data_IF_093288547073
#
_entry.id   IF_093288547073
#
_cell.length_a   1.000
_cell.length_b   1.000
_cell.length_c   1.000
_cell.angle_alpha   90.00
_cell.angle_beta   90.00
_cell.angle_gamma   90.00
#
_symmetry.space_group_name_H-M   'P 1'
#
loop_
_entity.id
_entity.type
_entity.pdbx_description
1 polymer ?
#
# COMPACT_ATOMS: atom_id res chain seq x y z
N UNK A 1 -12.22 -32.72 1.70
CA UNK A 1 -11.12 -31.50 2.62
C UNK A 1 -11.25 -30.49 2.11
N UNK A 2 -11.00 -29.34 2.94
CA UNK A 2 -11.06 -27.53 2.34
C UNK A 2 -9.49 -27.34 1.92
N UNK A 3 -9.41 -27.09 0.97
CA UNK A 3 -8.19 -26.44 0.28
C UNK A 3 -7.62 -25.07 0.94
N UNK A 4 -6.67 -24.51 1.31
CA UNK A 4 -5.84 -23.80 2.31
C UNK A 4 -6.15 -22.72 1.19
N UNK A 5 -6.77 -22.51 0.24
CA UNK A 5 -6.70 -21.07 -0.48
C UNK A 5 -8.15 -21.48 -1.10
N UNK A 6 -8.97 -21.55 -0.69
CA UNK A 6 -10.69 -21.85 -0.65
C UNK A 6 -10.95 -20.37 0.22
N UNK A 7 -11.13 -19.59 -0.67
CA UNK A 7 -11.76 -18.27 -0.08
C UNK A 7 -12.41 -17.55 -0.30
N UNK A 8 -13.62 -18.80 -0.50
CA UNK A 8 -15.14 -17.88 -0.69
C UNK A 8 -15.81 -17.62 0.75
N UNK A 9 -15.32 -17.37 1.62
CA UNK A 9 -16.01 -17.18 2.76
C UNK A 9 -15.37 -15.76 2.97
N UNK A 10 -15.92 -14.59 3.55
CA UNK A 10 -15.94 -13.33 3.90
C UNK A 10 -14.28 -13.22 4.49
N UNK A 11 -13.36 -12.45 4.29
CA UNK A 11 -12.49 -12.63 5.22
C UNK A 11 -12.81 -11.00 6.09
N UNK A 12 -12.60 -11.04 7.48
CA UNK A 12 -13.15 -9.91 8.23
C UNK A 12 -11.76 -9.75 9.09
N UNK A 13 -11.13 -8.55 9.11
CA UNK A 13 -10.00 -8.40 10.18
C UNK A 13 -10.68 -7.02 10.60
N UNK A 14 -10.18 -7.15 12.49
CA UNK A 14 -10.44 -5.54 13.37
C UNK A 14 -9.90 -4.63 12.58
N UNK A 15 -9.63 -3.73 13.16
CA UNK A 15 -8.72 -2.54 13.16
C UNK A 15 -7.37 -2.95 13.67
N UNK A 16 -6.57 -2.59 12.94
CA UNK A 16 -4.92 -2.94 12.68
C UNK A 16 -4.16 -4.44 12.80
N UNK A 17 -5.46 -4.81 12.44
CA UNK A 17 -5.16 -6.45 12.54
C UNK A 17 -4.60 -6.77 10.47
N UNK A 18 -3.84 -7.93 11.04
CA UNK A 18 -3.15 -8.59 9.50
C UNK A 18 -1.58 -8.66 9.33
N UNK A 19 -1.31 -9.56 8.45
CA UNK A 19 0.53 -9.82 8.44
C UNK A 19 1.00 -8.51 8.36
N UNK A 20 1.73 -8.36 9.13
CA UNK A 20 2.85 -7.23 9.98
C UNK A 20 4.31 -8.02 9.30
N UNK A 21 4.82 -6.97 8.64
CA UNK A 21 6.30 -7.16 7.47
C UNK A 21 7.12 -5.67 8.52
N UNK A 22 7.58 -5.70 8.82
CA UNK A 22 8.86 -4.55 9.61
C UNK A 22 10.06 -4.55 8.88
N UNK A 23 10.19 -3.16 7.91
CA UNK A 23 11.12 -3.17 6.80
C UNK A 23 12.10 -1.95 7.42
N UNK A 24 12.51 -2.24 8.63
CA UNK A 24 12.97 -0.74 8.75
C UNK A 24 12.74 0.51 9.04
N UNK A 25 12.17 1.50 8.42
CA UNK A 25 11.28 2.36 8.47
C UNK A 25 10.10 2.45 7.80
N UNK A 26 9.93 1.60 7.60
CA UNK A 26 8.46 1.04 6.98
C UNK A 26 8.04 -0.17 8.05
N UNK A 27 6.67 -0.22 7.86
CA UNK A 27 5.92 -1.48 8.51
C UNK A 27 4.43 -1.01 7.25
N UNK A 28 4.81 -2.52 6.66
CA UNK A 28 3.61 -3.43 5.98
C UNK A 28 2.24 -3.65 6.50
N UNK A 29 1.37 -4.19 6.72
CA UNK A 29 0.28 -4.55 7.25
C UNK A 29 -0.61 -5.08 6.17
N UNK A 30 -0.50 -6.74 5.82
CA UNK A 30 -1.27 -6.92 4.66
C UNK A 30 -2.50 -7.57 5.38
N UNK A 31 -3.92 -7.18 4.49
CA UNK A 31 -5.25 -7.44 4.74
C UNK A 31 -5.60 -8.43 3.82
N UNK A 32 -5.15 -8.24 2.70
CA UNK A 32 -5.63 -9.45 1.43
C UNK A 32 -4.83 -9.46 0.70
N UNK A 33 -3.79 -10.62 0.51
CA UNK A 33 -3.14 -10.54 -0.72
C UNK A 33 -3.43 -11.76 -1.81
N UNK A 34 -2.47 -12.00 -3.18
CA UNK A 34 -2.95 -12.91 -3.77
C UNK A 34 -3.33 -14.23 -3.10
N UNK A 35 -3.12 -14.92 -2.32
CA UNK A 35 -3.73 -16.51 -1.89
C UNK A 35 -5.20 -16.11 -1.21
N UNK A 36 -5.60 -15.09 -0.76
CA UNK A 36 -6.67 -14.86 -0.16
C UNK A 36 -7.58 -14.04 -1.25
N UNK A 37 -7.18 -13.89 -2.32
CA UNK A 37 -8.07 -12.97 -2.99
C UNK A 37 -8.37 -13.71 -4.49
N UNK A 38 -7.72 -14.94 -4.76
CA UNK A 38 -7.84 -15.74 -6.14
C UNK A 38 -6.65 -15.15 -7.28
N UNK A 39 -6.06 -14.78 -6.66
CA UNK A 39 -4.60 -13.71 -7.57
C UNK A 39 -5.63 -12.34 -8.47
N UNK A 40 -5.81 -12.02 -7.39
CA UNK A 40 -7.06 -10.76 -8.29
C UNK A 40 -6.50 -9.50 -7.71
N UNK A 41 -6.37 -9.37 -6.73
CA UNK A 41 -5.82 -8.37 -6.27
C UNK A 41 -4.92 -8.34 -4.80
N UNK A 42 -4.20 -7.19 -4.25
CA UNK A 42 -3.85 -7.34 -3.11
C UNK A 42 -4.02 -6.27 -2.16
N UNK A 43 -4.34 -6.16 -0.66
CA UNK A 43 -4.73 -4.99 -0.08
C UNK A 43 -3.87 -4.73 1.45
N UNK A 44 -3.10 -3.89 1.20
CA UNK A 44 -2.12 -4.02 2.41
C UNK A 44 -2.01 -2.32 3.25
N UNK A 45 -1.97 -2.03 4.18
CA UNK A 45 -1.20 -0.77 4.28
C UNK A 45 0.05 -0.30 4.74
N UNK A 46 0.61 0.71 4.64
CA UNK A 46 1.75 1.03 4.57
C UNK A 46 2.13 2.28 5.71
N UNK A 47 2.70 2.49 6.55
CA UNK A 47 2.89 3.13 7.42
C UNK A 47 4.70 3.38 7.29
N UNK A 48 4.68 4.93 7.44
CA UNK A 48 6.05 5.32 7.53
C UNK A 48 6.54 6.29 8.39
N UNK A 49 7.96 5.88 9.27
CA UNK A 49 8.31 6.65 10.16
C UNK A 49 8.92 8.19 9.61
N UNK A 50 8.20 8.71 10.72
CA UNK A 50 8.48 10.28 9.98
C UNK A 50 10.30 10.39 9.34
N UNK A 51 10.31 11.30 8.49
CA UNK A 51 11.43 11.70 7.18
C UNK A 51 12.28 10.23 7.01
N UNK A 52 11.22 9.34 6.21
CA UNK A 52 11.47 8.01 5.67
C UNK A 52 11.66 7.75 4.53
N UNK A 53 12.61 7.67 3.93
CA UNK A 53 12.04 6.68 2.45
C UNK A 53 11.20 5.58 2.18
N UNK A 54 10.58 5.50 1.12
CA UNK A 54 9.78 3.88 1.05
C UNK A 54 10.48 3.88 0.01
N UNK A 55 9.70 3.06 -0.93
CA UNK A 55 10.73 1.34 -1.23
C UNK A 55 11.76 1.53 -2.55
N UNK A 56 11.83 2.99 -2.87
CA UNK A 56 12.18 3.04 -4.07
C UNK A 56 11.21 3.38 -5.38
N UNK A 57 12.10 4.20 -6.44
CA UNK A 57 10.88 4.55 -7.72
C UNK A 57 11.27 2.98 -8.49
N UNK A 58 10.22 2.48 -9.04
CA UNK A 58 9.95 1.42 -9.75
C UNK A 58 8.48 1.27 -10.52
N UNK A 59 7.82 0.57 -11.31
CA UNK A 59 6.76 0.50 -11.92
C UNK A 59 6.45 -0.84 -12.15
N UNK A 60 4.90 -1.37 -12.63
CA UNK A 60 4.37 -2.49 -12.87
C UNK A 60 4.24 -2.70 -13.96
N UNK A 61 4.20 -3.75 -14.57
CA UNK A 61 4.28 -3.84 -16.29
C UNK A 61 2.79 -4.06 -16.40
N UNK A 62 2.00 -4.93 -15.50
CA UNK A 62 0.48 -5.34 -15.93
C UNK A 62 -0.53 -5.04 -14.57
N UNK A 63 -0.01 -3.97 -13.57
CA UNK A 63 -0.92 -4.32 -12.57
C UNK A 63 -1.07 -2.47 -12.04
N UNK A 64 -2.20 -2.27 -11.73
CA UNK A 64 -2.35 -0.84 -11.62
C UNK A 64 -2.30 -1.13 -9.91
N UNK A 65 -1.91 0.44 -9.41
CA UNK A 65 -2.01 0.62 -8.35
C UNK A 65 -2.50 1.32 -7.81
N UNK A 66 -3.23 1.52 -6.39
CA UNK A 66 -4.26 2.74 -5.78
C UNK A 66 -3.56 2.83 -4.45
N UNK A 67 -3.66 4.37 -4.00
CA UNK A 67 -3.27 4.54 -2.69
C UNK A 67 -4.45 5.62 -2.06
N UNK A 68 -4.62 5.33 -0.77
CA UNK A 68 -5.10 6.41 -0.18
C UNK A 68 -5.09 6.42 1.09
N UNK A 69 -4.67 7.70 1.43
CA UNK A 69 -3.70 8.36 2.59
C UNK A 69 -4.69 8.20 3.84
N UNK A 70 -4.11 7.61 4.48
CA UNK A 70 -5.19 7.18 5.78
C UNK A 70 -4.72 8.23 6.90
N UNK A 71 -3.72 8.31 7.32
CA UNK A 71 -3.23 9.21 8.21
C UNK A 71 -1.93 10.24 7.53
N UNK A 72 -1.64 11.74 7.95
CA UNK A 72 -0.64 12.41 7.82
C UNK A 72 -0.39 13.19 6.46
N UNK A 73 0.73 13.12 6.00
CA UNK A 73 1.24 13.33 4.55
C UNK A 73 1.72 13.18 3.81
N UNK A 74 1.54 11.70 2.69
CA UNK A 74 2.39 11.11 2.35
C UNK A 74 3.21 11.81 0.84
N UNK A 75 4.18 11.79 0.52
CA UNK A 75 4.53 12.21 -0.97
C UNK A 75 4.48 11.04 -1.49
N UNK A 76 4.18 11.18 -2.70
CA UNK A 76 3.67 10.47 -3.99
C UNK A 76 4.88 10.86 -5.41
N UNK A 77 5.72 10.09 -6.02
CA UNK A 77 6.18 10.38 -7.47
C UNK A 77 4.93 9.06 -7.99
N UNK A 78 4.45 10.06 -9.09
CA UNK A 78 3.59 9.53 -10.09
C UNK A 78 4.72 9.89 -11.44
N UNK A 79 4.57 9.33 -12.28
CA UNK A 79 5.75 9.55 -13.46
C UNK A 79 7.07 10.11 -13.16
N UNK A 80 7.48 11.80 -13.65
CA UNK A 80 8.44 12.38 -12.70
C UNK A 80 8.03 13.46 -11.61
N UNK A 81 6.80 13.36 -11.47
CA UNK A 81 5.95 14.18 -10.52
C UNK A 81 6.22 13.61 -8.90
N UNK A 82 6.35 14.62 -7.80
CA UNK A 82 6.17 14.50 -6.84
C UNK A 82 5.32 15.21 -6.21
N UNK A 83 4.24 14.36 -5.67
CA UNK A 83 2.74 15.32 -4.71
C UNK A 83 2.93 14.79 -3.27
N UNK A 84 2.50 15.89 -2.63
CA UNK A 84 2.37 15.23 -1.37
C UNK A 84 0.48 15.52 -1.15
N UNK A 85 0.21 14.35 -0.45
CA UNK A 85 -1.48 13.91 -0.20
C UNK A 85 -1.22 13.92 0.80
N UNK A 86 -2.33 14.69 1.34
CA UNK A 86 -3.07 14.95 2.51
C UNK A 86 -3.90 13.39 2.82
N UNK A 87 -3.82 13.07 4.35
CA UNK A 87 -5.19 12.54 4.40
C UNK A 87 -6.38 12.21 3.73
N UNK A 88 -6.43 11.74 3.26
CA UNK A 88 -8.06 11.41 2.41
C UNK A 88 -7.77 11.07 1.06
N UNK A 89 -6.48 11.95 0.55
CA UNK A 89 -6.51 11.68 -0.61
C UNK A 89 -6.30 10.38 -1.21
N UNK A 90 -6.95 10.25 -2.74
CA UNK A 90 -7.05 9.19 -3.61
C UNK A 90 -5.84 9.11 -4.37
N UNK A 91 -5.34 8.59 -5.12
CA UNK A 91 -3.89 8.36 -6.39
C UNK A 91 -4.00 7.07 -6.75
N UNK A 92 -4.49 6.89 -7.95
CA UNK A 92 -4.66 5.69 -9.15
C UNK A 92 -3.28 5.90 -10.08
N UNK A 93 -2.69 5.39 -9.71
CA UNK A 93 -1.31 5.10 -10.43
C UNK A 93 -1.60 3.40 -11.68
N UNK A 94 -1.43 3.88 -12.95
CA UNK A 94 -1.77 2.74 -13.78
C UNK A 94 -0.51 1.99 -14.19
N UNK A 95 -0.66 0.79 -14.65
CA UNK A 95 0.57 -0.06 -14.87
C UNK A 95 1.66 0.93 -15.96
N UNK A 96 2.73 0.55 -16.00
CA UNK A 96 4.20 1.02 -16.46
C UNK A 96 4.25 2.30 -15.83
N UNK A 97 3.74 3.29 -15.04
CA UNK A 97 3.72 4.34 -14.88
C UNK A 97 5.11 4.19 -13.36
N UNK A 98 5.85 5.17 -13.38
CA UNK A 98 7.05 5.16 -12.72
C UNK A 98 6.20 5.69 -11.41
N UNK A 99 6.51 4.92 -9.94
CA UNK A 99 6.21 5.56 -8.66
C UNK A 99 6.71 5.35 -7.54
N UNK A 100 6.80 5.80 -6.76
CA UNK A 100 7.27 5.38 -5.32
C UNK A 100 6.63 6.56 -4.27
N UNK A 101 7.25 6.33 -2.83
CA UNK A 101 6.32 7.25 -1.74
C UNK A 101 7.20 7.18 -0.78
N UNK A 102 6.86 8.23 -0.13
CA UNK A 102 7.91 8.55 1.17
C UNK A 102 7.76 9.49 2.32
N UNK A 103 7.95 9.64 3.35
CA UNK A 103 7.34 10.73 4.25
C UNK A 103 8.58 11.78 4.33
N UNK A 104 8.27 12.99 3.91
CA UNK A 104 9.01 14.07 4.63
C UNK A 104 8.50 15.20 5.09
N UNK A 105 8.04 14.41 6.16
CA UNK A 105 6.92 15.24 7.59
C UNK A 105 8.24 14.33 8.41
N UNK A 106 7.80 15.53 9.86
CA UNK A 106 8.06 14.92 11.17
C UNK A 106 7.20 14.35 11.89
N UNK A 107 5.82 13.64 10.99
CA UNK A 107 4.78 12.52 11.77
C UNK A 107 4.82 11.45 11.02
N UNK A 108 4.62 10.50 11.46
CA UNK A 108 4.10 9.08 11.03
C UNK A 108 3.33 9.43 10.03
N UNK A 109 3.09 8.55 8.70
CA UNK A 109 2.13 8.81 7.24
C UNK A 109 1.62 7.28 7.25
N UNK A 110 0.91 6.73 6.97
CA UNK A 110 -0.11 5.58 6.40
C UNK A 110 -0.67 5.54 5.24
N UNK A 111 -0.82 5.15 4.29
CA UNK A 111 -1.35 4.86 3.32
C UNK A 111 -1.72 3.20 3.23
N UNK A 112 -3.86 3.39 2.37
CA UNK A 112 -3.83 1.92 1.85
C UNK A 112 -3.81 1.73 0.60
N UNK A 113 -2.72 0.79 0.14
CA UNK A 113 -2.73 0.21 -1.02
C UNK A 113 -3.39 -1.17 -1.27
N UNK A 114 -4.00 -0.81 -3.20
CA UNK A 114 -4.78 -1.66 -3.72
C UNK A 114 -4.26 -2.10 -4.67
N UNK A 115 -3.21 -3.45 -4.83
CA UNK A 115 -2.49 -4.06 -5.88
C UNK A 115 -3.15 -4.75 -6.92
N UNK A 116 -3.55 -4.20 -7.94
CA UNK A 116 -5.20 -4.90 -9.03
C UNK A 116 -4.32 -5.51 -9.98
#
# INVERSE_FOLDING_TARGET
MKHKNDHSAALILSAGQGRVYNCGTMTAIFKADENETNDKYSVSEWWLEPNSDGPGAHQHEDNDEVFYVLEGTTSILVGDKWINAEKGSFIRIPAKTMHDFKNRTDKKTGVLNFFI
#
